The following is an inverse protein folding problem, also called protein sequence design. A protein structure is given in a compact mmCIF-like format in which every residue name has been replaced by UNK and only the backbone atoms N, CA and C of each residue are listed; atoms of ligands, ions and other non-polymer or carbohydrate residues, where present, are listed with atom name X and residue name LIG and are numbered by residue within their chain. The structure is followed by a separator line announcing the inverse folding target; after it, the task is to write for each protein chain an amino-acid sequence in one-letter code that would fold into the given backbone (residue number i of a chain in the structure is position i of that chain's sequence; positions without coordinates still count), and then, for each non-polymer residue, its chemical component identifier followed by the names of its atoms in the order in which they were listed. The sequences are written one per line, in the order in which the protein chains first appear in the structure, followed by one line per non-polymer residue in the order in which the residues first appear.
data_IF_516983486410
#
_entry.id   IF_516983486410
#
_cell.length_a   1.000
_cell.length_b   1.000
_cell.length_c   1.000
_cell.angle_alpha   90.00
_cell.angle_beta   90.00
_cell.angle_gamma   90.00
#
_symmetry.space_group_name_H-M   'P 1'
#
loop_
_entity.id
_entity.type
_entity.pdbx_description
1 polymer ?
#
# COMPACT_ATOMS: atom_id res chain seq x y z
N UNK A 1 20.87 33.65 12.42
CA UNK A 1 20.93 32.43 11.63
C UNK A 1 22.36 32.15 11.28
N UNK A 2 22.82 31.52 11.79
CA UNK A 2 24.36 30.65 11.35
C UNK A 2 24.16 29.51 10.89
N UNK A 3 24.82 29.32 9.63
CA UNK A 3 24.76 28.29 9.10
C UNK A 3 25.96 27.54 9.39
N UNK A 4 25.83 26.40 10.28
CA UNK A 4 26.57 25.14 10.78
C UNK A 4 27.84 25.23 9.87
N UNK A 5 28.87 25.49 10.80
CA UNK A 5 30.08 25.28 10.45
C UNK A 5 30.33 23.95 9.74
N UNK A 6 31.24 23.16 8.37
CA UNK A 6 31.28 22.28 8.46
C UNK A 6 32.16 21.76 8.64
N UNK A 7 33.55 22.16 9.92
CA UNK A 7 34.00 21.12 10.24
C UNK A 7 33.49 21.09 11.76
N UNK A 8 32.65 20.46 12.28
CA UNK A 8 32.33 20.86 13.85
C UNK A 8 32.29 18.98 13.08
N UNK A 9 32.47 17.75 14.20
CA UNK A 9 32.14 17.00 14.42
C UNK A 9 30.78 16.70 14.99
N UNK A 10 29.72 15.76 14.16
CA UNK A 10 28.30 15.82 14.49
C UNK A 10 28.31 15.44 16.19
N UNK A 11 27.29 16.10 17.21
CA UNK A 11 27.81 16.03 18.56
C UNK A 11 26.69 14.59 18.43
N UNK A 12 27.21 13.88 19.37
CA UNK A 12 26.73 12.25 19.53
C UNK A 12 27.41 11.31 18.65
N UNK A 13 28.26 11.40 17.20
CA UNK A 13 28.64 10.23 16.21
C UNK A 13 30.06 9.94 17.15
N UNK A 14 30.80 10.93 17.56
CA UNK A 14 32.06 10.43 18.57
C UNK A 14 32.22 10.12 19.97
N UNK A 15 31.82 9.42 20.90
CA UNK A 15 32.00 9.31 21.96
C UNK A 15 30.61 9.71 22.76
N UNK A 16 29.82 9.71 22.18
CA UNK A 16 28.17 9.66 22.81
C UNK A 16 28.28 11.13 23.12
N UNK A 17 26.61 11.47 23.46
CA UNK A 17 26.10 12.93 23.83
C UNK A 17 26.63 13.04 25.08
N UNK A 18 27.98 14.07 25.19
CA UNK A 18 28.42 14.95 26.01
C UNK A 18 27.66 16.07 26.13
N UNK A 19 26.59 16.69 25.63
CA UNK A 19 25.90 17.83 26.02
C UNK A 19 24.97 17.31 27.31
N UNK A 20 24.99 18.43 28.04
CA UNK A 20 24.24 18.83 29.27
C UNK A 20 22.98 19.08 29.46
N UNK A 21 22.82 19.36 28.01
CA UNK A 21 21.17 19.63 27.51
C UNK A 21 20.23 18.54 27.94
N UNK A 22 19.47 18.65 28.80
CA UNK A 22 18.41 17.60 29.14
C UNK A 22 17.52 17.53 28.63
N UNK A 23 16.53 18.70 27.54
CA UNK A 23 15.87 18.67 26.56
C UNK A 23 16.02 17.34 25.29
N UNK A 24 17.42 17.80 24.58
CA UNK A 24 17.59 16.63 23.43
C UNK A 24 17.77 15.64 24.06
N UNK A 25 18.34 14.65 25.21
CA UNK A 25 17.65 13.99 26.02
C UNK A 25 16.82 13.43 25.76
N UNK A 26 15.43 13.70 26.18
CA UNK A 26 14.55 13.25 26.74
C UNK A 26 13.80 13.21 25.18
N UNK A 27 13.87 14.23 24.21
CA UNK A 27 13.22 14.16 23.04
C UNK A 27 14.00 12.73 22.09
N UNK A 28 15.40 12.61 21.95
CA UNK A 28 15.39 10.69 21.92
C UNK A 28 15.43 9.83 22.38
N UNK A 29 14.76 10.02 23.53
CA UNK A 29 14.42 8.75 24.29
C UNK A 29 12.88 8.67 23.83
N UNK A 30 12.23 9.80 23.76
CA UNK A 30 10.75 9.56 23.61
C UNK A 30 10.63 9.40 22.12
N UNK A 31 11.46 10.08 21.01
CA UNK A 31 11.23 9.64 19.71
C UNK A 31 11.97 8.33 19.50
N UNK A 32 12.76 8.14 19.90
CA UNK A 32 13.19 6.17 20.00
C UNK A 32 12.43 5.56 20.71
N UNK A 33 11.54 5.62 21.86
CA UNK A 33 10.43 5.37 22.36
C UNK A 33 8.97 5.23 21.26
N UNK A 34 8.78 6.20 20.67
CA UNK A 34 7.93 6.08 19.26
C UNK A 34 8.66 5.03 18.44
N UNK A 35 9.29 5.62 17.90
CA UNK A 35 9.50 4.18 16.86
C UNK A 35 9.63 2.70 17.17
N UNK A 36 10.03 2.28 18.26
CA UNK A 36 10.07 1.36 18.71
C UNK A 36 8.43 0.51 18.92
N UNK A 37 7.42 1.83 19.74
CA UNK A 37 6.14 1.54 19.80
C UNK A 37 5.56 0.83 18.56
N UNK A 38 5.97 1.87 17.76
CA UNK A 38 5.42 1.89 16.19
C UNK A 38 5.66 0.76 15.71
N UNK A 39 7.29 0.07 15.52
CA UNK A 39 7.15 -0.53 14.90
C UNK A 39 6.75 -2.38 15.31
N UNK A 40 6.46 -2.40 16.93
CA UNK A 40 5.83 -3.59 17.60
C UNK A 40 4.93 -3.51 17.22
N UNK A 41 4.03 -2.58 17.19
CA UNK A 41 3.01 -2.22 17.03
C UNK A 41 2.37 -2.75 15.31
N UNK A 42 3.45 -2.55 14.37
CA UNK A 42 3.12 -2.89 13.30
C UNK A 42 3.25 -4.03 12.70
N UNK A 43 4.29 -4.57 13.37
CA UNK A 43 4.57 -6.44 13.29
C UNK A 43 3.95 -6.89 14.05
N UNK A 44 2.93 -6.57 14.82
CA UNK A 44 1.47 -7.60 15.17
C UNK A 44 0.95 -7.16 14.25
N UNK A 45 0.16 -6.06 14.15
CA UNK A 45 -0.79 -5.71 12.78
C UNK A 45 -0.17 -6.42 11.31
N UNK A 46 0.87 -6.61 11.15
CA UNK A 46 1.19 -7.40 10.05
C UNK A 46 0.47 -8.98 9.80
N UNK A 47 1.15 -9.64 10.85
CA UNK A 47 0.68 -11.38 11.02
C UNK A 47 -0.66 -11.04 11.69
N UNK A 48 -1.27 -10.45 12.33
CA UNK A 48 -2.80 -9.88 12.20
C UNK A 48 -3.50 -10.13 10.87
N UNK A 49 -2.81 -8.76 9.91
CA UNK A 49 -3.68 -8.72 8.91
C UNK A 49 -3.43 -9.68 7.30
N UNK A 50 -1.94 -10.35 7.08
CA UNK A 50 -1.81 -11.18 5.89
C UNK A 50 -2.13 -12.16 6.31
N UNK A 51 -2.71 -12.95 5.67
CA UNK A 51 -3.19 -14.11 5.37
C UNK A 51 -2.60 -15.18 4.59
N UNK A 52 -1.68 -14.23 3.77
CA UNK A 52 -0.53 -15.19 2.84
C UNK A 52 0.38 -14.41 2.91
N UNK A 53 2.14 -14.99 3.38
CA UNK A 53 2.89 -14.54 3.27
C UNK A 53 4.14 -14.74 2.21
N UNK A 54 3.76 -14.56 1.50
CA UNK A 54 4.24 -14.77 -0.18
C UNK A 54 4.46 -13.36 -0.95
N UNK A 55 4.05 -12.26 -0.58
CA UNK A 55 3.35 -10.99 -1.41
C UNK A 55 5.00 -10.50 -0.89
N UNK A 56 5.55 -10.11 -2.05
CA UNK A 56 6.81 -9.28 -2.28
C UNK A 56 6.39 -7.76 -1.22
N UNK A 57 5.24 -7.28 -0.99
CA UNK A 57 4.80 -5.67 -0.39
C UNK A 57 5.13 -6.69 1.37
N UNK A 58 4.47 -7.90 2.00
CA UNK A 58 4.84 -8.17 2.84
C UNK A 58 6.52 -8.41 3.60
N UNK A 59 6.90 -9.00 2.85
CA UNK A 59 8.62 -9.29 2.65
C UNK A 59 9.16 -7.81 3.46
N UNK A 60 8.94 -7.14 2.20
CA UNK A 60 9.62 -5.43 2.12
C UNK A 60 9.14 -4.16 3.31
N UNK A 61 7.96 -4.62 3.56
CA UNK A 61 7.57 -4.06 4.93
C UNK A 61 7.90 -4.60 6.29
N UNK A 62 8.10 -6.08 6.21
CA UNK A 62 8.45 -6.51 7.28
C UNK A 62 9.74 -6.64 7.65
N UNK A 63 10.53 -7.03 6.52
CA UNK A 63 12.02 -6.89 6.37
C UNK A 63 12.52 -4.94 7.01
N UNK A 64 11.61 -4.44 6.21
CA UNK A 64 12.13 -2.89 6.43
C UNK A 64 12.08 -2.39 8.02
N UNK A 65 10.85 -2.68 8.70
CA UNK A 65 10.37 -2.52 9.74
C UNK A 65 11.32 -2.87 10.99
N UNK A 66 11.37 -4.50 10.47
CA UNK A 66 11.85 -5.72 11.77
C UNK A 66 13.79 -5.66 12.22
N UNK A 67 14.39 -5.34 10.60
CA UNK A 67 15.70 -5.34 10.20
C UNK A 67 15.94 -3.99 10.31
N UNK A 68 15.24 -3.02 9.64
CA UNK A 68 15.32 -1.62 9.12
C UNK A 68 15.49 -0.35 10.67
N UNK A 69 14.10 -0.08 10.92
CA UNK A 69 13.55 0.75 12.10
C UNK A 69 13.92 0.39 13.40
N UNK A 70 13.99 -0.81 13.97
CA UNK A 70 14.20 -1.40 15.05
C UNK A 70 15.76 -1.35 15.40
N UNK A 71 16.84 -2.22 14.45
CA UNK A 71 17.68 -1.68 14.35
C UNK A 71 18.34 -0.86 14.88
N UNK A 72 17.55 0.25 13.56
CA UNK A 72 18.60 1.47 13.89
C UNK A 72 17.99 2.43 15.08
N UNK A 73 16.68 2.08 15.75
CA UNK A 73 16.75 2.99 16.78
C UNK A 73 17.63 2.51 17.55
N UNK A 74 17.65 0.98 18.30
CA UNK A 74 18.46 0.34 19.19
C UNK A 74 19.69 0.82 18.97
N UNK A 75 20.47 0.91 17.86
CA UNK A 75 22.19 1.09 17.38
C UNK A 75 22.46 2.80 18.00
N UNK A 76 21.01 3.63 17.32
CA UNK A 76 21.48 4.85 17.94
C UNK A 76 21.36 5.01 19.52
N UNK A 77 20.33 4.34 20.19
CA UNK A 77 20.36 4.35 21.48
C UNK A 77 21.91 3.62 22.18
N UNK A 78 21.83 2.77 21.68
CA UNK A 78 23.60 1.86 22.51
C UNK A 78 24.41 3.80 21.60
N UNK A 79 24.66 4.12 20.91
CA UNK A 79 25.70 4.89 20.52
C UNK A 79 25.42 6.33 21.16
N UNK A 80 24.28 6.93 21.86
CA UNK A 80 24.16 7.99 22.31
C UNK A 80 24.51 7.86 23.82
N UNK A 81 23.97 6.83 24.46
CA UNK A 81 24.26 6.50 26.13
C UNK A 81 25.88 6.24 26.07
N UNK A 82 26.32 5.50 24.95
CA UNK A 82 27.71 5.47 25.00
C UNK A 82 27.72 3.88 25.68
N UNK A 83 26.60 2.52 25.58
CA UNK A 83 26.33 1.35 25.94
C UNK A 83 27.14 0.42 25.04
N UNK A 84 27.77 -0.09 26.14
CA UNK A 84 28.61 -1.11 25.18
C UNK A 84 29.70 -0.91 24.05
N UNK A 85 30.09 -1.75 23.10
CA UNK A 85 31.10 -1.48 22.45
C UNK A 85 30.80 -0.55 21.03
N UNK A 86 31.94 0.24 20.81
CA UNK A 86 31.23 0.89 19.60
C UNK A 86 31.21 0.66 18.33
N UNK A 87 31.96 -0.29 18.17
CA UNK A 87 31.56 -1.42 16.63
C UNK A 87 30.33 -1.91 16.58
N UNK A 88 29.44 -1.88 17.71
CA UNK A 88 28.52 -3.46 17.75
C UNK A 88 27.10 -1.73 17.80
N UNK A 89 27.25 -0.66 18.35
CA UNK A 89 26.39 0.44 17.66
C UNK A 89 25.98 0.63 16.37
N UNK A 90 27.42 1.22 15.87
CA UNK A 90 27.57 1.75 14.70
C UNK A 90 26.96 0.45 13.46
N UNK A 91 27.51 -0.50 13.78
CA UNK A 91 27.08 -2.01 12.68
C UNK A 91 25.62 -2.11 12.90
N UNK A 92 25.01 -2.02 14.13
CA UNK A 92 23.70 -1.99 14.05
C UNK A 92 22.75 -1.14 13.72
N UNK A 93 23.43 0.52 13.86
CA UNK A 93 22.71 1.23 13.27
C UNK A 93 22.87 1.68 11.73
N UNK A 94 24.16 1.02 11.13
CA UNK A 94 24.40 0.98 10.19
C UNK A 94 23.37 -0.12 8.74
N UNK A 95 23.51 -1.40 9.42
CA UNK A 95 22.29 -2.61 8.95
C UNK A 95 20.71 -2.33 9.44
N UNK A 96 20.18 -1.56 10.44
CA UNK A 96 19.24 -0.79 10.25
C UNK A 96 18.99 0.30 9.14
N UNK A 97 20.21 1.48 9.28
CA UNK A 97 19.75 1.93 8.22
C UNK A 97 19.74 1.49 5.96
N UNK A 98 20.44 0.40 6.18
CA UNK A 98 20.22 -0.17 4.73
C UNK A 98 18.65 -0.65 4.47
N UNK A 99 18.33 -1.20 5.62
CA UNK A 99 17.25 -1.70 5.39
C UNK A 99 15.77 -0.67 5.49
N UNK A 100 15.64 0.20 6.51
CA UNK A 100 15.24 1.54 6.62
C UNK A 100 14.76 2.36 5.92
N UNK A 101 15.92 2.97 4.75
CA UNK A 101 16.02 3.94 3.80
C UNK A 101 15.60 3.13 2.34
N UNK A 102 16.42 2.45 1.62
CA UNK A 102 16.14 1.82 0.79
C UNK A 102 14.83 0.89 0.59
N UNK A 103 14.89 0.12 2.02
CA UNK A 103 13.10 -0.81 2.12
C UNK A 103 11.75 -0.15 1.90
N UNK A 104 11.62 1.48 2.63
CA UNK A 104 11.07 2.02 2.76
C UNK A 104 10.43 2.92 0.95
N UNK A 105 11.70 2.79 0.17
CA UNK A 105 11.56 3.45 -1.32
C UNK A 105 10.92 1.88 -2.05
N UNK A 106 11.64 0.66 -1.43
CA UNK A 106 10.66 -0.55 -2.34
C UNK A 106 9.19 -0.92 -1.30
N UNK A 107 8.86 -0.17 -0.61
CA UNK A 107 7.80 -0.85 0.03
C UNK A 107 6.57 0.82 -0.87
N UNK A 108 7.12 1.85 -1.23
CA UNK A 108 6.15 2.49 -2.08
C UNK A 108 6.09 2.29 -3.03
N UNK A 109 7.31 1.32 -3.93
CA UNK A 109 7.22 0.70 -5.41
C UNK A 109 5.85 -0.16 -5.12
N UNK A 110 6.31 -1.20 -3.94
CA UNK A 110 5.52 -2.36 -4.41
C UNK A 110 4.12 -1.88 -3.99
N UNK A 111 3.80 -0.84 -3.78
CA UNK A 111 2.87 -0.27 -3.89
C UNK A 111 2.12 0.70 -5.11
N UNK A 112 3.38 1.49 -5.88
CA UNK A 112 3.18 1.69 -7.03
C UNK A 112 2.65 0.52 -7.75
N UNK A 113 3.38 -0.54 -7.84
CA UNK A 113 2.87 -1.65 -8.62
C UNK A 113 1.58 -2.17 -8.81
N UNK A 114 0.92 -1.75 -7.40
CA UNK A 114 -0.64 -2.69 -6.83
C UNK A 114 -1.75 -1.25 -7.90
N UNK A 115 -1.25 0.04 -8.30
CA UNK A 115 -2.18 1.29 -8.61
C UNK A 115 -1.56 1.17 -10.11
N UNK A 116 -0.34 0.96 -10.63
CA UNK A 116 -0.10 1.60 -11.91
C UNK A 116 0.08 -0.19 -13.07
N UNK A 117 -0.66 0.26 -14.03
CA UNK A 117 -0.73 -1.08 -15.00
C UNK A 117 0.70 -1.09 -16.14
N UNK A 118 1.21 -0.21 -16.05
CA UNK A 118 2.80 0.23 -16.96
C UNK A 118 3.66 -0.84 -16.72
N UNK A 119 3.84 -1.95 -17.26
CA UNK A 119 5.61 -2.56 -16.66
C UNK A 119 6.89 -1.62 -16.75
N UNK A 120 6.47 -1.05 -17.69
CA UNK A 120 7.88 0.16 -18.04
C UNK A 120 8.55 0.65 -17.44
N UNK A 121 7.21 1.94 -16.57
CA UNK A 121 7.47 2.81 -15.31
C UNK A 121 7.82 2.29 -14.54
N UNK A 122 7.31 1.22 -13.93
CA UNK A 122 7.58 0.28 -13.14
C UNK A 122 8.72 -0.46 -12.87
N UNK A 123 9.75 -0.78 -13.66
CA UNK A 123 10.96 -1.11 -13.89
C UNK A 123 11.93 -0.05 -14.17
N UNK A 124 11.37 1.28 -14.68
CA UNK A 124 12.20 2.15 -14.43
C UNK A 124 12.30 2.83 -12.41
N UNK A 125 11.47 2.71 -12.19
CA UNK A 125 11.56 2.92 -11.09
C UNK A 125 12.32 2.52 -9.93
N UNK A 126 12.09 1.20 -10.49
CA UNK A 126 12.95 -0.40 -9.14
C UNK A 126 14.40 0.09 -9.59
N UNK A 127 14.83 0.02 -10.78
CA UNK A 127 16.19 0.19 -11.27
C UNK A 127 16.62 1.37 -10.60
N UNK A 128 16.21 3.09 -10.63
CA UNK A 128 15.93 3.87 -9.88
C UNK A 128 16.77 3.80 -8.18
N UNK A 129 15.02 3.09 -7.79
CA UNK A 129 16.02 2.50 -6.36
C UNK A 129 17.44 1.82 -6.25
N UNK A 130 17.47 0.94 -6.77
CA UNK A 130 18.53 -0.06 -6.42
C UNK A 130 19.87 0.80 -7.32
N UNK A 131 19.46 1.50 -7.99
CA UNK A 131 20.78 2.12 -8.00
C UNK A 131 21.06 3.13 -7.09
N UNK A 132 19.69 4.32 -7.18
CA UNK A 132 20.47 4.81 -5.83
C UNK A 132 20.67 4.52 -4.08
N UNK A 133 20.56 3.52 -4.11
CA UNK A 133 20.57 2.61 -3.03
C UNK A 133 22.16 2.04 -2.60
N UNK A 134 22.56 1.42 -4.02
CA UNK A 134 23.82 1.17 -4.14
C UNK A 134 24.75 2.14 -4.06
N UNK A 135 24.49 3.17 -5.05
CA UNK A 135 25.67 4.64 -5.23
C UNK A 135 25.53 5.43 -3.97
N UNK A 136 24.83 5.50 -3.02
CA UNK A 136 24.55 6.41 -1.92
C UNK A 136 24.85 5.38 -0.16
N UNK A 137 24.68 4.28 -0.89
CA UNK A 137 25.03 3.72 0.64
C UNK A 137 26.47 3.46 1.21
N UNK A 138 27.25 2.93 0.01
CA UNK A 138 28.48 2.66 -0.34
C UNK A 138 29.79 3.73 0.30
N UNK A 139 29.32 5.26 -0.55
CA UNK A 139 30.41 6.42 -0.06
C UNK A 139 29.67 6.54 1.72
N UNK A 140 28.69 6.37 2.38
CA UNK A 140 28.04 6.83 3.04
C UNK A 140 28.63 6.21 4.35
N UNK A 141 28.40 4.64 3.94
CA UNK A 141 29.14 3.70 5.17
C UNK A 141 30.79 3.77 5.53
N UNK A 142 31.80 4.03 4.04
CA UNK A 142 33.05 4.13 3.84
C UNK A 142 33.25 5.47 5.33
N UNK A 143 32.63 6.95 4.88
CA UNK A 143 32.29 8.00 5.99
C UNK A 143 32.06 8.17 7.25
N UNK A 144 30.96 7.23 7.32
CA UNK A 144 30.27 6.76 8.71
C UNK A 144 31.79 6.20 9.62
N UNK A 145 32.33 4.92 8.74
CA UNK A 145 33.14 4.38 10.12
C UNK A 145 34.89 5.00 9.61
N UNK A 146 34.80 6.01 8.81
CA UNK A 146 36.18 6.42 8.76
C UNK A 146 35.84 8.06 9.67
N UNK A 147 34.76 8.31 9.71
CA UNK A 147 34.55 9.15 11.11
C UNK A 147 34.74 9.20 12.04
N UNK A 148 34.54 7.47 12.30
CA UNK A 148 34.85 7.16 13.87
C UNK A 148 36.10 6.44 13.99
N UNK A 149 36.63 6.16 13.22
CA UNK A 149 37.95 5.32 13.36
C UNK A 149 39.59 6.74 12.98
N UNK A 150 39.25 6.83 12.00
CA UNK A 150 40.23 7.95 11.79
C UNK A 150 39.96 9.39 11.92
N UNK A 151 38.94 10.01 11.98
CA UNK A 151 38.46 11.15 12.98
C UNK A 151 39.36 12.17 11.90
N UNK A 152 40.02 12.09 10.79
CA UNK A 152 40.50 13.75 10.17
C UNK A 152 39.40 14.59 9.82
N UNK A 153 39.76 15.93 10.32
CA UNK A 153 38.99 17.16 9.48
C UNK A 153 38.16 17.00 7.75
N UNK A 154 38.59 16.40 7.03
CA UNK A 154 38.60 16.26 5.91
C UNK A 154 37.45 14.88 5.61
N UNK A 155 37.56 14.27 5.93
CA UNK A 155 36.55 13.16 6.35
C UNK A 155 35.15 13.56 6.86
N UNK A 156 35.52 14.32 8.15
CA UNK A 156 33.91 14.51 9.10
C UNK A 156 33.67 15.21 7.96
N UNK A 157 34.07 16.56 7.01
CA UNK A 157 33.40 17.10 6.10
C UNK A 157 32.97 16.32 5.20
N UNK A 158 33.46 15.64 4.63
CA UNK A 158 33.07 14.50 4.05
C UNK A 158 31.60 13.84 3.90
N UNK A 159 31.99 13.35 5.09
CA UNK A 159 30.72 12.75 5.99
C UNK A 159 29.55 13.64 6.34
N UNK A 160 29.47 14.92 6.82
CA UNK A 160 28.54 15.82 6.60
C UNK A 160 28.14 16.47 5.38
N UNK A 161 28.65 16.23 4.04
CA UNK A 161 28.14 16.79 3.27
C UNK A 161 27.54 15.61 2.15
N UNK A 162 28.10 14.29 2.65
CA UNK A 162 27.64 13.08 2.10
C UNK A 162 26.30 12.70 2.76
N UNK A 163 26.06 12.93 4.07
CA UNK A 163 25.19 12.61 5.02
C UNK A 163 23.50 14.02 4.18
N UNK A 164 24.39 15.14 4.17
CA UNK A 164 22.80 16.32 3.92
C UNK A 164 22.32 15.60 1.83
N UNK A 165 23.41 15.58 1.41
CA UNK A 165 23.50 15.11 -0.02
C UNK A 165 22.35 13.71 -0.37
N UNK A 166 22.47 12.69 0.31
CA UNK A 166 22.21 11.40 0.82
C UNK A 166 20.62 11.34 0.92
N UNK A 167 20.56 12.25 2.42
CA UNK A 167 19.14 12.70 2.32
C UNK A 167 18.24 13.22 1.28
N UNK A 168 18.53 14.69 1.36
CA UNK A 168 18.10 15.29 -0.18
C UNK A 168 17.66 14.29 -1.38
N UNK A 169 18.79 13.71 -1.77
CA UNK A 169 18.32 12.54 -3.15
C UNK A 169 17.57 11.48 -2.85
N UNK A 170 17.31 10.84 -1.33
CA UNK A 170 16.29 10.08 -1.13
C UNK A 170 14.88 10.91 -1.21
N UNK A 171 14.79 11.95 -0.36
CA UNK A 171 13.76 12.63 -0.19
C UNK A 171 13.02 13.01 -1.68
N UNK A 172 14.06 13.45 -2.66
CA UNK A 172 13.71 13.55 -4.04
C UNK A 172 13.05 12.08 -4.97
N UNK A 173 14.14 11.06 -4.10
CA UNK A 173 13.16 9.51 -4.94
C UNK A 173 11.86 9.95 -4.25
N UNK A 174 11.81 10.10 -3.09
CA UNK A 174 10.71 9.52 -2.67
C UNK A 174 9.05 10.73 -2.82
N UNK A 175 9.77 11.84 -3.26
CA UNK A 175 8.63 12.76 -4.25
C UNK A 175 8.60 12.51 -5.66
N UNK A 176 9.36 11.63 -6.20
CA UNK A 176 9.24 11.47 -7.33
C UNK A 176 8.09 9.93 -7.43
N UNK A 177 8.50 8.97 -7.18
CA UNK A 177 7.73 8.11 -6.72
C UNK A 177 5.94 8.26 -6.08
N UNK A 178 6.02 9.33 -5.16
CA UNK A 178 4.91 9.54 -4.54
C UNK A 178 3.92 10.53 -5.75
N UNK A 179 4.83 11.34 -6.42
CA UNK A 179 4.19 12.21 -7.60
C UNK A 179 3.14 11.11 -8.53
N UNK A 180 4.01 10.18 -9.06
CA UNK A 180 3.47 9.12 -9.87
C UNK A 180 2.43 8.45 -9.73
N UNK A 181 2.52 7.88 -8.80
CA UNK A 181 1.34 7.49 -7.51
C UNK A 181 -0.01 8.25 -7.49
N UNK A 182 0.32 9.87 -6.95
CA UNK A 182 -0.89 10.57 -6.92
C UNK A 182 -1.43 10.65 -8.62
N UNK A 183 -0.47 10.81 -9.34
CA UNK A 183 -1.11 11.64 -11.01
C UNK A 183 -1.88 10.09 -11.47
N UNK A 184 -1.22 8.77 -11.30
CA UNK A 184 -1.71 7.39 -11.65
C UNK A 184 -3.37 7.15 -10.82
N UNK A 185 -3.34 7.42 -9.28
CA UNK A 185 -4.38 7.34 -8.76
C UNK A 185 -5.57 8.48 -9.85
N UNK A 186 -5.35 9.87 -9.52
CA UNK A 186 -6.30 11.08 -9.98
C UNK A 186 -6.87 10.63 -11.45
N UNK A 187 -5.79 9.69 -12.10
CA UNK A 187 -6.02 9.54 -13.05
C UNK A 187 -6.99 8.22 -13.46
N UNK A 188 -6.98 7.51 -12.59
CA UNK A 188 -8.17 6.69 -12.44
C UNK A 188 -9.54 6.76 -11.66
N UNK A 189 -9.31 8.01 -10.98
CA UNK A 189 -10.72 8.73 -10.15
C UNK A 189 -11.34 8.93 -11.67
N UNK A 190 -10.32 9.97 -12.24
CA UNK A 190 -11.18 11.24 -13.69
C UNK A 190 -12.20 9.83 -14.90
N UNK A 191 -11.03 8.75 -14.90
CA UNK A 191 -11.47 7.54 -16.05
C UNK A 191 -12.94 7.32 -15.72
N UNK A 192 -13.22 6.97 -14.26
CA UNK A 192 -14.26 6.60 -13.55
C UNK A 192 -15.34 7.09 -12.84
N UNK A 193 -15.90 8.74 -13.57
CA UNK A 193 -16.43 9.10 -12.29
C UNK A 193 -17.77 9.15 -12.17
N UNK A 194 -18.71 7.68 -12.36
CA UNK A 194 -19.94 7.78 -12.42
C UNK A 194 -20.33 6.19 -11.38
N UNK A 195 -19.78 5.76 -10.87
CA UNK A 195 -19.95 4.48 -9.99
C UNK A 195 -19.71 4.13 -8.71
N UNK A 196 -19.05 4.91 -7.68
CA UNK A 196 -19.12 4.70 -6.57
C UNK A 196 -19.16 5.89 -5.56
N UNK A 197 -19.88 6.55 -5.04
CA UNK A 197 -19.38 7.29 -3.96
C UNK A 197 -18.67 7.05 -2.65
N UNK A 198 -18.73 5.71 -2.22
CA UNK A 198 -17.88 5.04 -1.02
C UNK A 198 -16.54 5.13 -1.98
N UNK A 199 -16.41 4.55 -3.20
CA UNK A 199 -15.18 4.50 -3.94
C UNK A 199 -13.94 6.05 -3.93
N UNK A 200 -14.71 6.47 -4.21
CA UNK A 200 -14.50 8.22 -4.27
C UNK A 200 -13.75 8.55 -3.00
N UNK A 201 -14.25 8.52 -1.77
CA UNK A 201 -13.81 8.55 -0.61
C UNK A 201 -13.18 7.71 0.39
N UNK A 202 -12.57 6.05 -0.02
CA UNK A 202 -11.40 5.28 -0.54
C UNK A 202 -10.22 6.22 -1.29
N UNK A 203 -10.60 6.46 -2.44
CA UNK A 203 -9.57 6.88 -2.74
C UNK A 203 -8.80 8.37 -2.57
N UNK A 204 -9.66 9.26 -1.98
CA UNK A 204 -9.11 10.23 -1.46
C UNK A 204 -8.08 10.20 0.32
N UNK A 205 -8.97 9.73 0.73
CA UNK A 205 -8.13 8.64 1.91
C UNK A 205 -6.93 8.27 1.31
N UNK A 206 -6.32 7.85 -0.11
CA UNK A 206 -5.39 7.17 -0.43
C UNK A 206 -4.16 7.96 -0.62
N UNK A 207 -4.63 9.60 -1.32
CA UNK A 207 -4.12 10.45 -1.06
C UNK A 207 -3.81 11.34 -0.17
N UNK A 208 -4.53 11.68 0.48
CA UNK A 208 -4.23 12.16 1.53
C UNK A 208 -2.87 11.90 2.45
N UNK A 209 -2.65 10.24 2.61
CA UNK A 209 -1.78 9.55 3.32
C UNK A 209 -0.68 9.88 2.78
N UNK A 210 -0.65 9.80 1.68
CA UNK A 210 0.55 9.85 0.23
C UNK A 210 1.19 11.64 0.14
N UNK A 211 -0.09 12.64 0.75
CA UNK A 211 0.45 13.75 0.89
C UNK A 211 0.95 14.17 2.54
N UNK A 212 0.62 13.24 3.31
CA UNK A 212 0.98 13.26 4.41
C UNK A 212 2.76 12.51 4.82
N UNK A 213 3.04 11.77 4.08
CA UNK A 213 4.25 11.02 3.54
C UNK A 213 5.38 12.01 3.07
N UNK A 214 5.16 12.87 2.35
CA UNK A 214 5.47 13.86 1.43
C UNK A 214 5.91 14.73 2.50
N UNK A 215 4.70 15.34 3.23
CA UNK A 215 5.16 16.08 4.35
C UNK A 215 5.90 15.62 5.71
N UNK A 216 6.60 14.92 5.92
CA UNK A 216 7.20 14.20 6.76
C UNK A 216 8.55 13.60 5.80
N UNK A 217 8.80 13.69 4.77
CA UNK A 217 10.19 13.59 4.00
C UNK A 217 10.35 15.06 4.16
N UNK A 218 9.93 16.59 3.68
CA UNK A 218 9.68 17.69 3.73
C UNK A 218 10.82 18.10 5.44
N UNK A 219 9.84 17.77 6.13
CA UNK A 219 10.41 17.76 7.52
C UNK A 219 11.46 16.90 8.28
N UNK A 220 12.08 15.84 7.61
CA UNK A 220 12.88 15.31 8.11
C UNK A 220 14.14 16.29 7.08
N UNK A 221 13.91 16.76 5.90
CA UNK A 221 15.37 17.32 5.39
C UNK A 221 15.07 18.63 5.99
N UNK A 222 14.37 19.85 6.20
CA UNK A 222 14.42 21.08 7.11
C UNK A 222 15.39 20.99 8.07
N UNK A 223 14.73 19.60 8.70
CA UNK A 223 15.59 19.40 10.24
C UNK A 223 17.18 19.58 9.84
N UNK A 224 17.33 18.44 8.96
CA UNK A 224 18.99 18.25 8.46
C UNK A 224 19.41 19.41 8.05
N UNK A 225 19.02 20.49 7.11
CA UNK A 225 19.68 21.25 6.83
C UNK A 225 19.44 22.62 7.72
N UNK A 226 19.40 22.38 9.05
CA UNK A 226 18.95 23.55 10.00
C UNK A 226 19.99 22.72 11.05
N UNK A 227 20.67 21.42 10.68
CA UNK A 227 21.73 21.16 11.40
C UNK A 227 21.55 20.41 12.91
N UNK A 228 20.49 19.93 13.36
CA UNK A 228 20.24 19.05 14.26
C UNK A 228 20.91 17.98 14.24
N UNK A 229 21.63 17.08 14.26
CA UNK A 229 21.99 16.20 14.12
C UNK A 229 21.46 14.89 14.64
N UNK A 230 21.75 15.24 15.83
CA UNK A 230 21.04 14.19 16.97
C UNK A 230 19.57 14.22 17.00
N UNK A 231 18.44 15.11 16.87
CA UNK A 231 17.51 15.45 16.63
C UNK A 231 17.10 14.76 15.34
N UNK A 232 17.83 14.32 14.50
CA UNK A 232 17.42 14.67 12.83
C UNK A 232 17.69 13.25 13.08
N UNK A 233 18.91 11.95 13.60
CA UNK A 233 18.81 10.45 13.59
C UNK A 233 17.42 10.22 14.38
N UNK A 234 17.30 10.88 15.75
CA UNK A 234 16.37 9.92 16.24
C UNK A 234 14.75 9.81 15.77
N UNK A 235 14.47 11.40 14.99
CA UNK A 235 13.41 11.66 14.63
C UNK A 235 13.76 10.78 13.41
N UNK A 236 14.72 10.40 12.41
CA UNK A 236 14.12 9.74 10.80
C UNK A 236 13.86 8.70 11.67
N UNK A 237 14.09 7.90 12.63
CA UNK A 237 13.67 6.35 12.82
C UNK A 237 12.45 7.00 13.45
N UNK A 238 11.70 7.73 14.18
CA UNK A 238 10.48 7.52 14.17
C UNK A 238 9.79 8.18 12.99
N UNK A 239 9.99 8.67 12.36
CA UNK A 239 9.18 8.97 10.89
C UNK A 239 8.97 8.05 10.03
N UNK A 240 10.36 7.30 9.81
CA UNK A 240 10.19 5.88 9.07
C UNK A 240 8.96 4.95 9.78
N UNK A 241 8.97 5.12 11.12
CA UNK A 241 8.34 3.66 11.83
C UNK A 241 6.67 4.26 11.31
N UNK A 242 6.45 5.62 11.47
CA UNK A 242 4.83 5.90 11.20
C UNK A 242 4.86 5.86 9.49
N UNK A 243 6.21 6.45 8.74
CA UNK A 243 5.71 6.04 6.73
C UNK A 243 5.52 4.85 6.93
N UNK A 244 5.99 3.64 7.68
CA UNK A 244 5.59 2.12 7.55
C UNK A 244 4.07 1.68 7.71
N UNK A 245 3.74 2.41 8.92
CA UNK A 245 2.25 2.50 9.50
C UNK A 245 1.39 3.12 8.42
N UNK A 246 1.46 4.10 8.09
CA UNK A 246 0.97 4.79 7.24
C UNK A 246 0.62 3.87 5.85
N UNK A 247 1.97 3.12 5.06
CA UNK A 247 1.75 2.15 3.92
C UNK A 247 1.02 1.28 4.48
N UNK A 248 1.01 0.61 5.70
CA UNK A 248 -0.05 -0.70 5.79
C UNK A 248 -1.48 0.22 5.93
N UNK A 249 -1.80 1.00 6.42
CA UNK A 249 -2.90 1.44 6.68
C UNK A 249 -3.89 1.69 5.53
N UNK A 250 -2.74 2.27 4.18
CA UNK A 250 -3.59 2.25 2.85
C UNK A 250 -3.32 1.40 1.78
N UNK A 251 -2.33 -0.29 2.20
CA UNK A 251 -2.90 -1.34 1.97
C UNK A 251 -4.34 -1.77 2.24
N UNK A 252 -4.59 -1.56 3.85
CA UNK A 252 -6.24 -2.24 4.27
C UNK A 252 -7.11 -1.65 3.02
N UNK A 253 -6.80 0.30 3.28
CA UNK A 253 -8.06 0.58 1.85
C UNK A 253 -7.84 0.00 0.77
N UNK A 254 -6.98 -0.15 0.06
CA UNK A 254 -6.67 -0.76 -1.16
C UNK A 254 -7.56 -2.21 -1.45
N UNK A 255 -7.06 -2.59 -0.19
CA UNK A 255 -7.87 -4.50 -0.26
C UNK A 255 -9.29 -4.35 -0.45
N UNK A 256 -9.98 -3.29 0.74
CA UNK A 256 -11.03 -3.10 1.03
C UNK A 256 -11.61 -2.39 -0.51
N UNK A 257 -11.62 -1.71 -1.25
CA UNK A 257 -11.57 -1.23 -2.54
C UNK A 257 -11.78 -1.94 -4.02
N UNK A 258 -11.01 -2.92 -3.60
CA UNK A 258 -10.82 -4.57 -4.97
C UNK A 258 -11.90 -5.20 -4.25
N UNK A 259 -12.39 -5.55 -3.18
CA UNK A 259 -13.19 -6.22 -2.35
C UNK A 259 -15.13 -5.73 -2.70
N UNK A 260 -14.86 -4.15 -2.90
CA UNK A 260 -16.03 -3.74 -3.24
C UNK A 260 -16.28 -4.32 -4.50
N UNK A 261 -15.54 -4.62 -5.34
CA UNK A 261 -15.34 -4.64 -6.98
C UNK A 261 -16.04 -5.97 -7.37
N UNK A 262 -15.73 -6.95 -6.27
CA UNK A 262 -16.11 -8.43 -6.56
C UNK A 262 -17.68 -8.50 -6.18
N UNK A 263 -18.58 -7.91 -5.04
CA UNK A 263 -19.68 -8.24 -4.77
C UNK A 263 -20.78 -7.34 -5.60
N UNK A 264 -20.16 -7.03 -6.53
CA UNK A 264 -21.09 -6.81 -7.20
C UNK A 264 -21.23 -7.39 -8.28
N UNK A 265 -22.69 -8.65 -8.06
CA UNK A 265 -22.92 -9.20 -9.58
C UNK A 265 -23.72 -8.65 -10.67
N UNK A 266 -23.79 -8.83 -11.91
CA UNK A 266 -24.22 -8.20 -12.67
C UNK A 266 -25.87 -8.50 -12.75
N UNK A 267 -26.45 -7.40 -11.71
CA UNK A 267 -27.84 -7.01 -11.52
C UNK A 267 -28.07 -6.33 -12.71
N UNK A 268 -27.98 -6.51 -14.00
CA UNK A 268 -29.18 -6.03 -14.93
C UNK A 268 -30.66 -6.50 -14.76
N UNK A 269 -31.01 -6.40 -13.46
CA UNK A 269 -32.59 -6.64 -12.87
C UNK A 269 -32.88 -5.37 -12.62
N UNK A 270 -34.21 -4.93 -13.41
CA UNK A 270 -35.36 -4.14 -12.68
C UNK A 270 -35.84 -4.51 -11.72
N UNK A 271 -35.49 -4.42 -10.58
CA UNK A 271 -35.79 -4.85 -9.16
C UNK A 271 -35.85 -3.56 -8.23
N UNK A 272 -36.67 -2.87 -7.96
CA UNK A 272 -38.36 -2.95 -6.78
C UNK A 272 -37.18 -2.67 -5.54
N UNK A 273 -37.73 -1.31 -5.28
CA UNK A 273 -37.47 -1.13 -3.75
C UNK A 273 -38.30 -1.78 -2.55
N UNK A 274 -37.41 -2.31 -1.71
CA UNK A 274 -37.85 -3.51 -0.89
C UNK A 274 -38.91 -2.62 -0.02
N UNK A 275 -39.82 -3.89 -0.20
CA UNK A 275 -41.61 -4.10 -0.35
C UNK A 275 -41.71 -3.97 1.07
N UNK A 276 -41.47 -3.35 2.38
CA UNK A 276 -41.58 -3.49 3.39
C UNK A 276 -42.36 -2.48 4.12
N UNK A 277 -42.55 -1.81 3.55
CA UNK A 277 -43.23 -0.56 3.70
C UNK A 277 -44.98 -0.51 2.58
N UNK A 278 -46.17 -1.25 2.49
CA UNK A 278 -46.93 -0.92 1.27
C UNK A 278 -47.47 0.01 2.18
N UNK A 279 -47.58 1.68 1.73
CA UNK A 279 -48.71 2.67 2.92
C UNK A 279 -50.05 2.31 1.99
N UNK A 280 -50.53 1.73 1.14
CA UNK A 280 -51.97 1.53 0.68
C UNK A 280 -52.79 0.58 1.78
N UNK A 281 -51.47 -0.68 2.50
CA UNK A 281 -52.07 -1.12 3.52
C UNK A 281 -52.22 -0.53 4.94
N UNK A 282 -51.91 0.88 4.61
CA UNK A 282 -52.16 0.95 6.41
C UNK A 282 -53.45 2.33 5.89
N UNK A 283 -54.61 2.15 5.03
CA UNK A 283 -55.66 2.79 5.20
C UNK A 283 -57.17 2.08 5.00
N UNK A 284 -56.86 1.34 4.99
CA UNK A 284 -57.90 -0.30 5.06
C UNK A 284 -58.90 -0.20 6.25
N UNK A 285 -60.07 0.33 6.40
CA UNK A 285 -60.63 0.43 7.50
C UNK A 285 -60.66 -1.08 8.53
N UNK A 286 -60.70 -0.91 9.61
CA UNK A 286 -60.74 -2.13 10.86
C UNK A 286 -61.61 -2.23 11.06
N UNK A 287 -63.12 -1.58 10.81
CA UNK A 287 -64.21 -1.70 11.57
C UNK A 287 -64.73 -2.51 11.23
N UNK A 288 -64.60 -3.45 9.60
CA UNK A 288 -65.76 -4.16 8.93
C UNK A 288 -65.00 -5.82 9.22
N UNK A 289 -65.80 -6.84 9.93
CA UNK A 289 -65.34 -8.15 9.91
C UNK A 289 -65.80 -8.43 8.69
N UNK A 290 -64.62 -9.62 8.30
CA UNK A 290 -64.70 -10.57 6.59
C UNK A 290 -66.04 -11.20 6.38
N UNK A 291 -66.77 -11.07 5.12
CA UNK A 291 -67.93 -12.41 5.03
C UNK A 291 -66.94 -13.51 4.88
N UNK A 292 -67.50 -14.74 5.53
CA UNK A 292 -67.41 -16.22 5.76
C UNK A 292 -68.12 -16.20 4.35
N UNK A 293 -67.00 -16.76 2.99
CA UNK A 293 -67.69 -17.44 1.66
C UNK A 293 -67.01 -18.66 1.54
N UNK A 294 -67.58 -19.42 2.29
CA UNK A 294 -67.56 -21.31 2.20
C UNK A 294 -67.88 -21.60 0.36
N UNK A 295 -66.36 -21.97 -0.13
CA UNK A 295 -66.82 -22.61 -1.52
C UNK A 295 -65.70 -23.65 -1.35
N UNK A 296 -66.75 -24.93 -1.41
CA UNK A 296 -65.15 -26.28 -1.68
C UNK A 296 -65.75 -26.70 -3.12
N UNK A 297 -64.86 -26.55 -3.89
CA UNK A 297 -64.45 -27.10 -5.15
C UNK A 297 -62.90 -28.12 -5.45
N UNK A 298 -63.17 -29.24 -5.62
CA UNK A 298 -62.14 -30.68 -5.77
C UNK A 298 -60.39 -29.99 -6.26
N UNK A 299 -59.89 -30.64 -5.75
CA UNK A 299 -58.50 -31.23 -6.13
C UNK A 299 -58.43 -31.77 -7.40
N UNK A 300 -57.79 -31.37 -8.49
CA UNK A 300 -57.51 -32.77 -9.91
C UNK A 300 -56.04 -31.87 -9.97
N UNK A 301 -54.85 -32.64 -9.74
CA UNK A 301 -53.66 -32.34 -10.60
C UNK A 301 -53.96 -33.49 -11.86
N UNK A 302 -53.38 -32.88 -12.75
CA UNK A 302 -53.40 -33.73 -14.75
C UNK A 302 -51.90 -32.90 -14.89
N UNK A 303 -50.75 -33.74 -15.15
CA UNK A 303 -49.85 -33.37 -16.26
C UNK A 303 -49.98 -33.29 -17.06
N UNK A 304 -48.90 -32.38 -17.34
CA UNK A 304 -48.95 -31.72 -19.23
C UNK A 304 -48.83 -32.82 -20.13
N UNK A 305 -49.43 -32.96 -21.78
CA UNK A 305 -48.85 -33.03 -22.60
C UNK A 305 -49.53 -32.01 -23.93
N UNK A 306 -48.73 -31.05 -24.43
CA UNK A 306 -48.19 -30.89 -25.78
C UNK A 306 -49.79 -30.54 -26.63
N UNK A 307 -49.82 -29.17 -27.27
CA UNK A 307 -50.49 -28.70 -28.42
C UNK A 307 -49.30 -28.47 -29.12
N UNK A 308 -49.56 -28.73 -30.17
CA UNK A 308 -48.77 -28.34 -31.68
C UNK A 308 -49.89 -28.91 -32.60
N UNK A 309 -50.66 -27.61 -33.38
CA UNK A 309 -50.91 -27.47 -34.77
C UNK A 309 -49.87 -27.45 -35.91
N UNK A 310 -50.24 -28.24 -36.90
CA UNK A 310 -50.01 -27.67 -37.83
C UNK A 310 -49.07 -28.99 -39.17
N UNK A 311 -49.34 -29.23 -40.26
CA UNK A 311 -49.74 -29.33 -41.45
C UNK A 311 -48.50 -29.95 -42.11
N UNK A 312 -48.05 -31.17 -42.65
CA UNK A 312 -48.28 -31.61 -44.39
C UNK A 312 -47.94 -33.06 -44.46
N UNK A 313 -48.65 -33.75 -45.93
CA UNK A 313 -48.42 -35.13 -45.90
C UNK A 313 -47.50 -35.84 -46.64
N UNK A 314 -47.05 -37.04 -45.86
CA UNK A 314 -46.00 -37.59 -46.89
C UNK A 314 -45.83 -38.91 -46.98
N UNK A 315 -47.28 -39.31 -47.96
CA UNK A 315 -47.46 -40.87 -48.39
C UNK A 315 -46.07 -41.20 -49.47
N UNK A 316 -45.48 -41.70 -49.26
CA UNK A 316 -44.42 -42.65 -50.55
C UNK A 316 -44.21 -44.26 -49.61
N UNK A 317 -44.76 -45.21 -50.07
CA UNK A 317 -44.27 -46.14 -50.31
C UNK A 317 -44.50 -47.02 -51.70
N UNK A 318 -43.49 -47.03 -52.07
CA UNK A 318 -42.54 -48.07 -53.40
C UNK A 318 -43.02 -49.25 -52.87
N UNK A 319 -42.78 -50.44 -53.66
CA UNK A 319 -42.20 -50.56 -55.12
C UNK A 319 -43.17 -51.64 -55.75
N UNK A 320 -43.35 -52.38 -56.73
CA UNK A 320 -42.10 -52.42 -57.93
C UNK A 320 -42.70 -52.98 -59.52
N UNK A 321 -41.35 -52.31 -60.40
CA UNK A 321 -41.20 -52.66 -61.87
C UNK A 321 -42.21 -53.84 -62.46
N UNK A 322 -42.52 -53.42 -63.76
CA UNK A 322 -42.45 -54.25 -65.01
C UNK A 322 -42.29 -53.06 -66.15
N UNK A 323 -41.39 -54.28 -67.00
CA UNK A 323 -40.56 -53.47 -67.94
C UNK A 323 -41.24 -53.19 -69.52
N UNK A 324 -40.82 -52.51 -70.48
CA UNK A 324 -39.94 -52.55 -71.60
C UNK A 324 -40.66 -51.63 -72.29
N UNK A 325 -39.86 -50.59 -73.07
CA UNK A 325 -39.65 -51.20 -74.47
C UNK A 325 -37.99 -49.62 -74.89
N UNK A 326 -37.11 -49.84 -75.57
CA UNK A 326 -36.90 -49.19 -76.93
C UNK A 326 -35.54 -48.89 -77.55
N UNK A 327 -34.91 -50.38 -77.80
CA UNK A 327 -34.41 -49.99 -78.86
C UNK A 327 -32.98 -48.58 -78.97
N UNK A 328 -31.64 -49.10 -79.14
CA UNK A 328 -30.58 -48.53 -80.02
C UNK A 328 -31.15 -47.80 -81.79
N UNK A 329 -29.31 -47.55 -82.49
CA UNK A 329 -28.99 -46.92 -82.84
C UNK A 329 -29.01 -46.38 -83.73
N UNK A 330 -27.71 -45.36 -84.75
CA UNK A 330 -26.00 -45.47 -84.36
C UNK A 330 -25.51 -44.67 -83.64
#
# INVERSE_FOLDING_TARGET
MTIPSLSHVPEGLVGGYQGNSLPIRILMVVFTSIALYNATELVILIFLTFNRYSGLYFWTMLLSDVFGVIPHAIGYLLEFFSIGPIWLAITLSTIGFYLMVPGQSIVLYSRLHLVVQNPYLLRRVLFLIIFDAVILLVPTTILTYSTVYVGTEPIIRAYNVMERMQLAWFCAQEFVISGIYIWETIRLLRLRPDKDRGRHKIMYELIAINFVIILMDIALLVLEYLGFYTLQTTLKGAVYSVKLKLEFGVLGKLVALVHTHTSEPNSTENEEFPNFVNPAQLTTDVTHAAPTDSRWAHPRRAWGAISMDSLAPSERQDPPSYSLDSSRPP
#
